data_IF_601101301339
#
_entry.id   IF_601101301339
#
_cell.length_a   1.000
_cell.length_b   1.000
_cell.length_c   1.000
_cell.angle_alpha   90.00
_cell.angle_beta   90.00
_cell.angle_gamma   90.00
#
_symmetry.space_group_name_H-M   'P 1'
#
loop_
_entity.id
_entity.type
_entity.pdbx_description
1 polymer ?
#
# COMPACT_ATOMS: atom_id res chain seq x y z
N UNK A 1 -16.55 -6.33 7.43
CA UNK A 1 -15.01 -7.65 7.36
C UNK A 1 -14.45 -8.07 6.02
N UNK A 2 -13.63 -7.19 5.47
CA UNK A 2 -13.22 -7.09 4.27
C UNK A 2 -11.92 -8.07 3.62
N UNK A 3 -12.38 -8.96 3.74
CA UNK A 3 -10.83 -9.70 3.46
C UNK A 3 -11.13 -10.10 1.43
N UNK A 4 -10.59 -9.78 0.53
CA UNK A 4 -10.66 -9.41 -0.91
C UNK A 4 -10.55 -11.34 -0.96
N UNK A 5 -11.44 -12.03 -1.97
CA UNK A 5 -10.92 -13.47 -2.30
C UNK A 5 -9.95 -13.36 -3.17
N UNK A 6 -9.05 -14.10 -3.02
CA UNK A 6 -7.47 -14.26 -3.93
C UNK A 6 -7.92 -15.58 -4.76
N UNK A 7 -7.83 -15.05 -6.27
CA UNK A 7 -7.88 -16.41 -7.11
C UNK A 7 -6.45 -16.21 -8.28
N UNK A 8 -6.98 -17.22 -8.64
CA UNK A 8 -5.26 -17.74 -9.84
C UNK A 8 -4.56 -16.30 -10.65
N UNK A 9 -5.78 -15.09 -10.81
CA UNK A 9 -5.74 -13.48 -12.06
C UNK A 9 -5.67 -12.81 -10.69
N UNK A 10 -5.85 -13.00 -9.44
CA UNK A 10 -5.24 -11.94 -8.40
C UNK A 10 -4.27 -10.85 -8.56
N UNK A 11 -3.31 -11.02 -9.29
CA UNK A 11 -2.55 -10.15 -10.09
C UNK A 11 -2.69 -10.81 -11.56
N UNK A 12 -2.87 -9.96 -12.70
CA UNK A 12 -3.26 -10.56 -14.08
C UNK A 12 -1.95 -9.99 -14.49
N UNK A 13 -0.54 -9.60 -14.04
CA UNK A 13 0.50 -9.91 -14.51
C UNK A 13 1.42 -11.15 -13.48
N UNK A 14 0.97 -11.33 -12.72
CA UNK A 14 1.10 -12.41 -11.95
C UNK A 14 0.55 -13.47 -11.44
N UNK A 15 -0.12 -14.27 -12.34
CA UNK A 15 -1.08 -15.07 -12.81
C UNK A 15 -0.44 -16.49 -11.45
N UNK A 16 -1.21 -17.19 -10.67
CA UNK A 16 -0.71 -17.98 -9.71
C UNK A 16 -1.98 -19.59 -9.38
N UNK A 17 -1.38 -20.33 -10.48
CA UNK A 17 -2.43 -21.43 -10.11
C UNK A 17 -1.56 -22.78 -9.86
N UNK A 18 -2.84 -23.62 -9.39
CA UNK A 18 -2.60 -24.70 -8.46
C UNK A 18 -1.84 -25.59 -10.03
N UNK A 19 -0.35 -25.80 -9.44
CA UNK A 19 0.32 -27.05 -10.70
C UNK A 19 -0.18 -27.78 -10.79
N UNK A 20 -0.60 -28.67 -12.23
CA UNK A 20 -0.80 -29.54 -12.67
C UNK A 20 0.38 -30.76 -11.66
N UNK A 21 0.97 -30.54 -11.41
CA UNK A 21 2.32 -31.58 -10.41
C UNK A 21 2.17 -31.57 -8.97
N UNK A 22 1.18 -30.48 -8.21
CA UNK A 22 1.23 -30.04 -6.91
C UNK A 22 0.71 -31.80 -6.57
N UNK A 23 0.93 -32.00 -4.84
CA UNK A 23 0.21 -32.88 -4.37
C UNK A 23 -1.24 -32.85 -4.09
N UNK A 24 -1.67 -31.23 -3.83
CA UNK A 24 -3.59 -30.92 -3.64
C UNK A 24 -3.80 -30.83 -4.74
N UNK A 25 -3.52 -30.95 -5.92
CA UNK A 25 -4.45 -30.93 -7.64
C UNK A 25 -4.96 -32.29 -7.60
N UNK A 26 -6.06 -32.03 -7.75
CA UNK A 26 -7.55 -33.12 -7.70
C UNK A 26 -7.24 -33.88 -9.03
N UNK A 27 -7.38 -32.70 -9.91
CA UNK A 27 -6.99 -32.92 -11.58
C UNK A 27 -5.54 -32.92 -11.82
N UNK A 28 -4.43 -33.54 -11.07
CA UNK A 28 -3.46 -33.40 -11.36
C UNK A 28 -2.71 -34.56 -11.93
N UNK A 29 -1.46 -34.94 -12.05
CA UNK A 29 -0.94 -36.00 -12.54
C UNK A 29 -0.25 -37.32 -11.76
N UNK A 30 -0.54 -36.97 -10.40
CA UNK A 30 -0.70 -37.66 -9.34
C UNK A 30 -1.96 -38.68 -9.57
N UNK A 31 -3.57 -38.21 -10.03
CA UNK A 31 -4.51 -38.81 -9.50
C UNK A 31 -4.90 -39.89 -10.95
N UNK A 32 -4.69 -41.21 -10.27
CA UNK A 32 -4.63 -42.22 -11.86
C UNK A 32 -6.51 -42.25 -11.85
N UNK A 33 -5.90 -42.05 -13.63
CA UNK A 33 -7.30 -41.98 -14.39
C UNK A 33 -7.54 -40.36 -14.53
N UNK A 34 -6.97 -39.47 -14.04
CA UNK A 34 -7.28 -37.86 -15.06
C UNK A 34 -7.23 -37.79 -15.99
N UNK A 35 -8.38 -37.88 -16.79
CA UNK A 35 -7.88 -37.92 -18.34
C UNK A 35 -6.95 -36.63 -19.39
N UNK A 36 -6.44 -35.72 -18.44
CA UNK A 36 -5.43 -34.84 -18.49
C UNK A 36 -5.02 -33.67 -17.45
N UNK A 37 -4.42 -34.17 -17.21
CA UNK A 37 -3.40 -33.62 -15.86
C UNK A 37 -3.39 -31.90 -16.20
N UNK A 38 -4.23 -31.09 -15.42
CA UNK A 38 -3.81 -29.87 -15.94
C UNK A 38 -4.22 -29.48 -14.63
N UNK A 39 -3.13 -27.43 -14.82
CA UNK A 39 -2.90 -26.21 -13.79
C UNK A 39 -4.75 -26.09 -12.87
N UNK A 40 -4.96 -25.66 -12.18
CA UNK A 40 -6.32 -25.75 -11.54
C UNK A 40 -6.60 -24.45 -11.19
N UNK A 41 -7.44 -23.52 -11.82
CA UNK A 41 -7.65 -22.37 -11.44
C UNK A 41 -8.35 -22.50 -9.88
N UNK A 42 -8.14 -21.49 -9.27
CA UNK A 42 -8.69 -21.42 -7.66
C UNK A 42 -9.42 -19.91 -7.79
N UNK A 43 -10.49 -20.05 -6.80
CA UNK A 43 -11.17 -18.68 -6.26
C UNK A 43 -11.38 -19.01 -4.52
N UNK A 44 -10.72 -18.42 -3.54
CA UNK A 44 -10.49 -18.74 -1.97
C UNK A 44 -10.68 -17.30 -1.45
N UNK A 45 -11.18 -17.18 -0.54
CA UNK A 45 -10.99 -16.41 0.57
C UNK A 45 -10.45 -17.08 1.62
N UNK A 46 -8.97 -16.21 2.14
CA UNK A 46 -7.88 -16.61 3.25
C UNK A 46 -8.82 -16.33 4.26
N UNK A 47 -9.77 -16.74 5.11
CA UNK A 47 -10.10 -16.08 6.74
C UNK A 47 -8.97 -16.20 7.82
N UNK A 48 -7.82 -17.52 7.62
CA UNK A 48 -7.70 -17.58 8.48
C UNK A 48 -6.27 -17.26 8.94
N UNK A 49 -5.77 -16.21 7.87
CA UNK A 49 -4.81 -15.07 7.79
C UNK A 49 -5.45 -13.50 7.68
N UNK A 50 -5.61 -13.16 8.60
CA UNK A 50 -6.36 -11.66 9.08
C UNK A 50 -6.03 -10.50 8.10
N UNK A 51 -6.07 -9.99 7.58
CA UNK A 51 -5.29 -8.20 7.13
C UNK A 51 -5.32 -7.21 8.56
N UNK A 52 -4.29 -6.84 8.13
CA UNK A 52 -4.45 -5.30 9.22
C UNK A 52 -3.63 -4.98 8.56
N UNK A 53 -3.95 -3.60 9.10
CA UNK A 53 -3.21 -2.24 8.25
C UNK A 53 -2.51 -1.19 9.48
N UNK A 54 -1.75 -1.15 9.63
CA UNK A 54 -1.05 0.12 11.28
C UNK A 54 -0.64 1.26 10.46
N UNK A 55 -0.93 2.45 10.64
CA UNK A 55 -0.86 3.59 9.92
C UNK A 55 -0.44 4.47 11.38
N UNK A 56 0.65 4.87 10.71
CA UNK A 56 1.48 6.12 12.14
C UNK A 56 1.72 7.49 11.72
N UNK A 57 1.07 8.21 11.76
CA UNK A 57 0.77 9.55 11.22
C UNK A 57 1.66 10.58 12.39
N UNK A 58 2.64 11.51 11.65
CA UNK A 58 3.16 12.63 12.57
C UNK A 58 2.89 14.09 12.09
N UNK A 59 2.19 14.97 12.30
CA UNK A 59 1.70 15.97 11.55
C UNK A 59 2.57 17.46 12.51
N UNK A 60 3.12 18.45 11.95
CA UNK A 60 3.26 19.69 11.93
C UNK A 60 2.36 20.59 10.98
N UNK A 61 2.21 21.64 12.03
CA UNK A 61 1.56 22.20 11.74
C UNK A 61 2.12 23.81 12.44
N UNK A 62 2.51 24.66 11.64
CA UNK A 62 3.48 26.28 12.40
C UNK A 62 2.15 27.53 11.16
N UNK A 63 1.65 28.09 12.39
CA UNK A 63 1.11 29.39 11.46
C UNK A 63 1.79 30.52 12.10
N UNK A 64 2.10 31.74 11.76
CA UNK A 64 3.01 32.85 12.28
C UNK A 64 2.57 33.98 10.79
N UNK A 65 1.75 35.09 11.19
CA UNK A 65 1.30 36.02 11.24
C UNK A 65 1.65 37.43 11.47
N UNK A 66 1.93 38.48 11.28
CA UNK A 66 2.51 39.92 11.78
C UNK A 66 1.13 40.53 10.51
N UNK A 67 0.71 41.73 11.30
CA UNK A 67 0.03 42.91 11.13
C UNK A 67 0.35 44.10 11.69
N UNK A 68 -0.25 45.63 11.00
CA UNK A 68 -0.28 46.36 11.41
C UNK A 68 -0.22 47.71 10.82
N UNK A 69 -0.52 48.31 11.16
CA UNK A 69 -1.07 49.93 10.25
C UNK A 69 0.22 50.37 10.50
N UNK A 70 0.00 51.52 9.19
CA UNK A 70 1.45 52.61 9.25
C UNK A 70 0.92 53.89 8.38
N UNK A 71 1.45 55.25 8.90
CA UNK A 71 0.74 56.53 7.84
C UNK A 71 1.76 56.73 6.41
N UNK A 72 1.46 56.64 5.93
CA UNK A 72 2.44 56.84 4.38
C UNK A 72 1.60 58.13 3.69
N UNK A 73 2.46 59.11 3.33
CA UNK A 73 1.65 60.17 2.65
C UNK A 73 0.45 61.03 2.86
N UNK A 74 0.57 60.62 4.71
CA UNK A 74 -0.67 61.21 5.48
C UNK A 74 -1.83 59.92 5.19
N UNK A 75 -2.15 59.57 4.89
CA UNK A 75 -3.05 58.36 5.08
C UNK A 75 -2.44 57.03 5.43
N UNK A 76 -3.24 55.92 6.10
CA UNK A 76 -3.20 55.07 6.46
C UNK A 76 -3.50 53.87 5.94
N UNK A 77 -2.74 53.48 6.27
CA UNK A 77 -2.11 51.96 5.15
C UNK A 77 -2.23 50.65 6.19
N UNK A 78 -2.66 49.88 6.12
CA UNK A 78 -2.75 48.35 6.85
C UNK A 78 -2.13 47.44 5.61
N UNK A 79 -1.39 46.44 6.19
CA UNK A 79 -0.47 45.76 5.94
C UNK A 79 -0.30 44.16 6.71
N UNK A 80 -0.54 42.88 5.84
CA UNK A 80 -0.29 42.06 6.78
C UNK A 80 0.41 41.06 5.94
N UNK A 81 1.55 40.34 6.88
CA UNK A 81 2.35 38.99 6.35
C UNK A 81 2.11 37.86 6.89
N UNK A 82 1.86 36.74 6.16
CA UNK A 82 1.50 35.47 6.67
C UNK A 82 2.64 34.34 6.28
N UNK A 83 2.46 33.53 7.35
CA UNK A 83 3.92 32.12 6.84
C UNK A 83 3.03 31.01 7.25
N UNK A 84 2.88 29.74 6.62
CA UNK A 84 2.50 28.43 7.12
C UNK A 84 3.70 27.81 6.75
N UNK A 85 3.61 26.44 7.46
CA UNK A 85 4.37 25.72 7.24
C UNK A 85 3.24 24.35 7.85
N UNK A 86 3.05 23.73 6.95
CA UNK A 86 2.45 22.52 7.59
C UNK A 86 3.10 21.03 6.70
N UNK A 87 3.44 20.58 7.64
CA UNK A 87 4.10 18.82 7.16
C UNK A 87 3.47 17.53 7.85
N UNK A 88 3.40 16.68 6.91
CA UNK A 88 2.68 15.53 7.23
C UNK A 88 4.21 14.20 6.87
N UNK A 89 4.03 13.09 7.68
CA UNK A 89 5.29 12.04 7.26
C UNK A 89 3.82 10.81 8.11
N UNK A 90 3.72 9.79 7.36
CA UNK A 90 3.16 8.35 7.19
C UNK A 90 4.15 7.33 7.28
N UNK A 91 4.22 6.18 8.10
CA UNK A 91 4.53 5.02 7.94
C UNK A 91 3.14 4.00 7.83
N UNK A 92 3.19 3.10 7.61
CA UNK A 92 2.24 2.09 6.89
C UNK A 92 2.93 0.89 7.10
N UNK A 93 2.42 -0.23 7.75
CA UNK A 93 2.55 -1.78 8.04
C UNK A 93 1.18 -2.21 8.28
N UNK A 94 1.74 -3.59 7.04
CA UNK A 94 0.72 -4.46 6.58
C UNK A 94 0.96 -5.76 7.02
N UNK A 95 -0.13 -6.27 7.26
CA UNK A 95 0.15 -8.13 7.14
C UNK A 95 -1.02 -9.09 7.16
N UNK A 96 -1.00 -10.06 6.54
CA UNK A 96 -2.42 -10.79 6.10
C UNK A 96 -2.74 -10.49 4.40
N UNK A 97 -1.77 -9.87 3.88
CA UNK A 97 -1.38 -10.07 1.98
C UNK A 97 -0.67 -11.30 1.85
N UNK A 98 -0.92 -11.46 0.73
CA UNK A 98 -0.10 -13.01 -0.15
C UNK A 98 0.52 -12.50 -0.65
N UNK A 99 1.75 -13.44 -0.50
CA UNK A 99 3.10 -13.17 -1.00
C UNK A 99 3.16 -13.71 -2.38
N UNK A 100 2.68 -13.40 -3.77
CA UNK A 100 2.68 -14.56 -4.50
C UNK A 100 3.75 -15.41 -5.24
N UNK A 101 4.81 -14.74 -4.99
CA UNK A 101 5.94 -15.59 -5.16
C UNK A 101 6.05 -16.85 -4.55
N UNK A 102 5.78 -16.92 -3.19
CA UNK A 102 5.88 -17.86 -2.01
C UNK A 102 4.56 -18.55 -2.43
N UNK A 103 3.31 -18.16 -2.62
CA UNK A 103 2.30 -18.86 -3.43
C UNK A 103 2.59 -19.42 -4.31
N UNK A 104 3.07 -19.12 -5.40
CA UNK A 104 2.87 -19.82 -6.82
C UNK A 104 4.40 -21.03 -5.94
N UNK A 105 5.13 -21.04 -5.46
CA UNK A 105 6.10 -22.22 -4.91
C UNK A 105 5.24 -23.28 -4.22
N UNK A 106 4.25 -22.61 -2.78
CA UNK A 106 3.27 -23.52 -2.31
C UNK A 106 2.65 -24.24 -3.10
N UNK A 107 2.14 -23.39 -4.08
CA UNK A 107 0.94 -24.52 -4.60
C UNK A 107 1.70 -24.74 -6.29
N UNK A 108 2.75 -24.91 -6.36
CA UNK A 108 4.13 -25.54 -7.48
C UNK A 108 3.72 -27.41 -7.19
N UNK A 109 4.87 -27.77 -8.02
CA UNK A 109 5.22 -29.06 -7.75
C UNK A 109 5.49 -29.34 -6.40
N UNK A 110 4.55 -31.09 -6.12
CA UNK A 110 4.23 -31.19 -4.22
C UNK A 110 4.62 -32.76 -4.24
N UNK A 111 5.01 -33.45 -3.57
CA UNK A 111 5.34 -34.78 -3.23
C UNK A 111 4.69 -35.09 -1.69
N UNK A 112 4.57 -36.41 -1.60
CA UNK A 112 4.11 -37.41 -0.21
C UNK A 112 5.59 -37.92 -0.10
N UNK A 113 6.37 -37.33 1.05
CA UNK A 113 7.94 -38.01 1.58
C UNK A 113 7.15 -39.59 2.00
N UNK A 114 8.24 -40.21 1.85
CA UNK A 114 8.10 -41.53 2.91
C UNK A 114 7.55 -41.64 4.38
N UNK A 115 7.81 -40.20 5.23
CA UNK A 115 7.45 -39.97 6.46
C UNK A 115 5.96 -39.76 6.86
N UNK A 116 5.31 -39.58 5.74
CA UNK A 116 3.69 -39.34 5.24
C UNK A 116 3.65 -37.67 5.43
N UNK A 117 5.05 -36.53 5.04
CA UNK A 117 4.73 -35.32 5.07
C UNK A 117 4.87 -35.00 3.48
N UNK A 118 4.48 -33.79 3.26
CA UNK A 118 4.25 -33.75 2.01
C UNK A 118 4.97 -32.21 1.75
N UNK A 119 6.13 -32.57 0.67
CA UNK A 119 6.62 -31.56 0.68
C UNK A 119 6.84 -30.77 -0.97
N UNK A 120 7.08 -29.63 -0.97
CA UNK A 120 7.70 -28.95 -2.40
C UNK A 120 8.97 -29.32 -3.40
N UNK A 121 8.56 -29.90 -4.38
CA UNK A 121 9.67 -30.50 -5.24
C UNK A 121 8.79 -31.49 -5.67
N UNK A 122 9.31 -32.33 -6.67
CA UNK A 122 9.25 -33.33 -7.72
C UNK A 122 9.47 -34.85 -6.92
N UNK A 123 10.52 -34.90 -5.97
CA UNK A 123 11.10 -35.98 -4.89
C UNK A 123 11.85 -35.55 -4.07
N UNK A 124 12.23 -36.86 -3.22
CA UNK A 124 12.77 -36.61 -1.93
C UNK A 124 14.48 -35.82 -2.55
N UNK A 125 15.07 -36.35 -3.65
CA UNK A 125 16.54 -35.48 -4.22
C UNK A 125 15.94 -34.09 -5.01
N UNK A 126 15.10 -33.69 -5.34
CA UNK A 126 14.71 -32.52 -5.92
C UNK A 126 13.72 -31.67 -4.76
N UNK A 127 13.80 -31.80 -3.74
CA UNK A 127 12.93 -30.95 -2.86
C UNK A 127 13.37 -29.18 -2.84
N UNK A 128 12.31 -28.17 -3.16
CA UNK A 128 12.50 -26.65 -2.82
C UNK A 128 12.73 -26.78 -1.59
N UNK A 129 13.82 -25.82 -0.47
CA UNK A 129 14.09 -26.24 0.90
C UNK A 129 13.41 -24.69 1.02
N UNK A 130 12.95 -24.75 2.12
CA UNK A 130 12.60 -23.35 2.79
C UNK A 130 10.81 -23.13 2.51
N UNK A 131 10.59 -23.87 1.23
CA UNK A 131 8.85 -23.94 1.04
C UNK A 131 8.37 -24.96 1.42
N UNK A 132 6.92 -23.79 2.02
CA UNK A 132 5.22 -24.97 2.86
C UNK A 132 4.57 -25.33 1.70
N UNK A 133 4.01 -26.50 1.12
CA UNK A 133 3.30 -26.50 0.34
C UNK A 133 2.05 -26.65 1.06
N UNK A 134 0.77 -25.80 0.46
CA UNK A 134 -0.11 -25.01 0.76
C UNK A 134 -1.15 -25.54 0.22
N UNK A 135 -2.26 -26.52 0.75
CA UNK A 135 -3.31 -27.10 0.13
C UNK A 135 -4.82 -25.91 0.72
N UNK A 136 -4.93 -25.42 -0.84
CA UNK A 136 -5.38 -24.38 -0.79
C UNK A 136 -6.76 -24.58 -1.17
N UNK A 137 -7.09 -26.02 -1.38
CA UNK A 137 -8.59 -26.44 -1.31
C UNK A 137 -9.07 -27.33 -0.54
N UNK A 138 -8.25 -27.42 0.73
CA UNK A 138 -8.38 -28.02 1.74
C UNK A 138 -9.44 -27.07 2.66
N UNK A 139 -9.87 -25.89 2.58
CA UNK A 139 -10.58 -25.00 3.34
C UNK A 139 -9.56 -25.02 4.90
N UNK A 140 -10.03 -23.73 5.66
CA UNK A 140 -9.50 -23.30 7.23
C UNK A 140 -8.06 -24.66 7.69
N UNK A 141 -9.35 -26.00 7.69
CA UNK A 141 -8.80 -27.14 8.64
C UNK A 141 -7.33 -27.66 7.69
N UNK A 142 -7.06 -27.58 6.55
CA UNK A 142 -5.96 -27.64 5.73
C UNK A 142 -5.01 -26.34 5.78
N UNK A 143 -5.03 -25.73 6.23
CA UNK A 143 -4.13 -24.18 6.58
C UNK A 143 -3.38 -23.89 7.96
N UNK A 144 -2.49 -24.49 7.74
CA UNK A 144 -1.30 -25.00 8.49
C UNK A 144 -0.64 -23.30 9.27
N UNK A 145 -0.60 -23.31 10.07
CA UNK A 145 0.38 -21.60 10.45
C UNK A 145 1.50 -21.93 10.00
N UNK A 146 2.09 -22.79 9.45
CA UNK A 146 3.18 -22.50 8.90
C UNK A 146 3.55 -22.38 7.44
N UNK A 147 2.18 -22.68 6.48
CA UNK A 147 2.17 -22.51 4.96
C UNK A 147 1.55 -21.05 5.23
N UNK A 148 0.28 -20.89 6.01
CA UNK A 148 -0.18 -19.05 6.07
C UNK A 148 1.23 -18.51 6.75
N UNK A 149 2.22 -18.19 7.36
CA UNK A 149 3.13 -17.69 7.47
C UNK A 149 4.08 -17.75 6.60
N UNK A 150 4.13 -18.52 5.80
CA UNK A 150 5.37 -18.27 4.09
C UNK A 150 4.95 -18.14 3.17
N UNK A 151 2.94 -17.63 3.29
CA UNK A 151 2.57 -17.41 1.97
C UNK A 151 2.74 -15.96 2.32
N UNK A 152 2.58 -15.34 3.64
CA UNK A 152 2.63 -14.19 4.27
C UNK A 152 2.98 -13.11 3.98
N UNK A 153 2.26 -11.61 3.19
CA UNK A 153 3.60 -11.30 3.24
C UNK A 153 3.05 -9.51 4.15
N UNK A 154 4.29 -9.18 5.01
CA UNK A 154 4.56 -8.28 5.64
C UNK A 154 4.75 -7.27 4.97
N UNK A 155 3.97 -6.01 4.72
CA UNK A 155 4.49 -4.70 3.52
C UNK A 155 4.11 -3.53 4.41
N UNK A 156 4.39 -2.72 3.78
CA UNK A 156 4.40 -1.63 4.32
C UNK A 156 4.99 -0.49 3.25
N UNK A 157 5.05 0.82 3.69
CA UNK A 157 5.21 2.35 3.15
C UNK A 157 5.56 3.21 3.88
N UNK A 158 6.34 4.41 3.27
CA UNK A 158 6.33 5.48 3.99
C UNK A 158 5.72 6.61 2.93
N UNK A 159 5.04 7.43 3.26
CA UNK A 159 4.84 8.90 2.81
C UNK A 159 5.02 10.04 3.19
N UNK A 160 4.62 11.02 2.75
CA UNK A 160 4.98 12.10 3.58
C UNK A 160 4.05 13.44 2.42
N UNK A 161 4.13 14.58 2.89
CA UNK A 161 3.97 16.11 2.35
C UNK A 161 3.84 17.32 3.38
N UNK A 162 4.66 18.45 2.33
CA UNK A 162 5.24 19.33 3.13
C UNK A 162 4.74 20.56 2.37
N UNK A 163 4.06 21.57 2.91
CA UNK A 163 3.13 22.66 2.41
C UNK A 163 4.16 24.07 3.26
N UNK A 164 5.04 25.20 2.23
CA UNK A 164 5.40 26.34 2.72
C UNK A 164 4.18 27.09 1.79
N UNK A 165 3.65 28.01 2.46
CA UNK A 165 2.73 29.09 2.06
C UNK A 165 3.28 30.42 2.33
N UNK A 166 3.29 31.45 2.00
CA UNK A 166 3.89 32.92 2.66
C UNK A 166 2.49 33.89 1.71
N UNK A 167 1.82 34.82 2.82
CA UNK A 167 1.09 35.83 2.07
C UNK A 167 1.96 37.19 2.37
N UNK A 168 1.29 38.60 1.72
CA UNK A 168 1.68 39.59 1.41
C UNK A 168 0.67 40.81 1.40
N UNK A 169 -0.12 41.23 1.82
CA UNK A 169 -1.17 42.31 1.94
C UNK A 169 -0.72 43.42 1.80
N UNK A 170 -1.54 44.40 0.94
CA UNK A 170 -1.47 45.78 1.62
C UNK A 170 -2.69 46.30 1.10
N UNK A 171 -3.49 47.36 1.84
CA UNK A 171 -4.65 48.34 1.52
C UNK A 171 -4.50 49.48 2.09
N UNK A 172 -5.23 50.51 1.65
CA UNK A 172 -5.22 51.74 2.13
C UNK A 172 -5.85 52.72 1.06
N UNK A 173 -5.52 54.38 1.51
CA UNK A 173 -6.47 55.36 0.88
C UNK A 173 -4.72 55.75 0.02
N UNK A 174 -4.85 55.88 -1.18
CA UNK A 174 -3.87 56.50 -2.31
C UNK A 174 -4.02 58.06 -2.65
N UNK A 175 -5.30 58.45 -2.47
CA UNK A 175 -5.35 59.59 -3.25
C UNK A 175 -7.06 60.66 -2.39
N UNK A 176 -7.14 61.48 -1.70
CA UNK A 176 -8.10 62.10 -0.93
C UNK A 176 -8.64 62.85 -2.07
N UNK A 177 -9.83 62.47 -2.66
CA UNK A 177 -10.38 63.15 -3.49
C UNK A 177 -11.70 64.23 -2.48
N UNK A 178 -12.09 65.30 -3.31
CA UNK A 178 -13.33 66.06 -2.82
C UNK A 178 -14.53 65.55 -2.28
N UNK A 179 -15.13 64.19 -2.75
CA UNK A 179 -16.22 63.32 -2.52
C UNK A 179 -15.78 62.17 -1.70
N UNK A 180 -14.59 61.98 -1.05
CA UNK A 180 -13.83 61.06 0.00
C UNK A 180 -12.67 60.46 -0.53
N UNK A 181 -11.75 59.34 -0.06
CA UNK A 181 -10.50 58.71 -0.04
C UNK A 181 -10.78 57.67 -1.08
N UNK A 182 -9.91 57.79 -2.42
CA UNK A 182 -10.04 56.68 -3.43
C UNK A 182 -9.04 55.36 -2.64
N UNK A 183 -9.54 54.31 -2.35
CA UNK A 183 -9.09 52.94 -1.65
C UNK A 183 -7.99 52.16 -2.89
N UNK A 184 -6.89 51.38 -2.21
CA UNK A 184 -6.01 50.40 -3.02
C UNK A 184 -5.85 49.33 -2.09
N UNK A 185 -5.83 48.32 -2.79
CA UNK A 185 -5.48 46.83 -2.10
C UNK A 185 -4.52 46.03 -3.05
N UNK A 186 -3.92 45.32 -2.64
CA UNK A 186 -2.47 44.36 -3.28
C UNK A 186 -2.51 43.32 -2.57
N UNK A 187 -2.48 41.97 -2.85
CA UNK A 187 -1.55 40.77 -2.31
C UNK A 187 -0.95 40.18 -2.66
N UNK A 188 0.28 39.63 -2.38
CA UNK A 188 0.72 38.34 -3.08
C UNK A 188 1.21 37.41 -2.42
N UNK A 189 0.49 35.88 -2.96
CA UNK A 189 0.77 34.94 -2.60
C UNK A 189 1.99 33.83 -2.92
N UNK A 190 2.61 33.37 -2.46
CA UNK A 190 3.80 31.81 -2.92
C UNK A 190 3.28 31.43 -1.98
N UNK A 191 2.82 29.87 -2.62
CA UNK A 191 2.84 28.17 -2.31
C UNK A 191 3.73 27.32 -2.74
N UNK A 192 4.27 26.63 -2.00
CA UNK A 192 4.85 25.65 -2.71
C UNK A 192 4.25 23.84 -1.93
N UNK A 193 4.27 23.16 -2.45
CA UNK A 193 3.88 21.45 -2.24
C UNK A 193 5.10 20.76 -2.47
N UNK A 194 5.25 19.97 -1.97
CA UNK A 194 6.54 18.59 -1.87
C UNK A 194 5.94 17.26 -1.50
N UNK A 195 6.25 16.13 -2.09
CA UNK A 195 6.00 14.98 -1.51
C UNK A 195 6.08 13.68 -1.65
N UNK A 196 6.22 12.65 -1.28
CA UNK A 196 6.87 11.32 -1.65
C UNK A 196 5.74 10.51 -1.82
N UNK A 197 6.31 9.34 -2.11
CA UNK A 197 5.52 7.67 -1.42
C UNK A 197 6.47 6.90 -2.18
N UNK A 198 6.59 6.06 -0.96
CA UNK A 198 7.48 5.00 -1.05
C UNK A 198 7.34 3.60 -0.90
N UNK A 199 6.14 3.00 -1.63
CA UNK A 199 5.96 1.41 -1.17
C UNK A 199 6.83 0.53 -0.75
N UNK A 200 6.45 -0.70 -0.65
CA UNK A 200 7.53 -1.72 -0.29
C UNK A 200 7.70 -2.58 -1.59
N UNK A 201 8.97 -2.78 -1.94
CA UNK A 201 9.81 -3.66 -2.89
C UNK A 201 8.57 -4.56 -3.89
N UNK A 202 7.99 -5.24 -3.29
CA UNK A 202 6.73 -6.62 -3.97
C UNK A 202 5.65 -6.01 -3.65
N UNK A 203 5.18 -4.84 -3.35
CA UNK A 203 3.85 -4.16 -3.55
C UNK A 203 3.97 -3.10 -5.01
N UNK A 204 5.25 -2.78 -4.95
CA UNK A 204 6.09 -1.89 -6.56
C UNK A 204 5.49 -3.03 -7.46
N UNK A 205 6.35 -3.88 -7.30
CA UNK A 205 6.01 -5.00 -8.16
C UNK A 205 4.81 -6.05 -8.82
N UNK A 206 3.59 -5.65 -7.67
CA UNK A 206 2.38 -6.34 -8.33
C UNK A 206 2.72 -7.49 -7.64
N UNK A 207 4.01 -8.29 -7.00
CA UNK A 207 4.52 -9.63 -6.51
C UNK A 207 3.53 -10.05 -4.97
N UNK A 208 2.26 -9.03 -4.64
CA UNK A 208 1.21 -9.06 -3.60
C UNK A 208 0.16 -8.48 -3.77
N UNK A 209 -0.92 -9.53 -3.38
CA UNK A 209 -2.60 -8.97 -2.86
C UNK A 209 -2.58 -8.05 -2.85
N UNK A 210 -1.97 -6.62 -2.46
CA UNK A 210 -1.91 -5.46 -2.22
C UNK A 210 -2.72 -4.37 -2.92
#
# INVERSE_FOLDING_TARGET
MAGYGINSRSQVNNPVYISRNSYYNPLGTSVVGAAAAQDLFFYRRVIENPRSTDNKNKTVHIDAALEGSVNLAGTAWDWSVGYNHSSVSGTTASSGNINLVNLAKALGPSYLGADGVVRCGTSATNTIAGCVPFDILGGPNAATPEALEYINHRGGGSDGSTVNSATADISGTVLNLPAGGLGFAAGLEHREVRGYDKPDSLEQLALTTN
#
